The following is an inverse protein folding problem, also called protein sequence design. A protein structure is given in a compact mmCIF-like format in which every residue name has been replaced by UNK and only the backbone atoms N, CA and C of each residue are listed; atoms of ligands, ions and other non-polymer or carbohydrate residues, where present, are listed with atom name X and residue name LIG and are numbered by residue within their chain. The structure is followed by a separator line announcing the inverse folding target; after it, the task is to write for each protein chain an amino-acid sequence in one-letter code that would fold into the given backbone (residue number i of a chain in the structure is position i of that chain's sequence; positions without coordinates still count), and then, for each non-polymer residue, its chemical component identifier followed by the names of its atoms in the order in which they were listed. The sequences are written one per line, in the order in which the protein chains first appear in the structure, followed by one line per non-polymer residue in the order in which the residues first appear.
data_IF_665004759490
#
_entry.id   IF_665004759490
#
_cell.length_a   1.000
_cell.length_b   1.000
_cell.length_c   1.000
_cell.angle_alpha   90.00
_cell.angle_beta   90.00
_cell.angle_gamma   90.00
#
_symmetry.space_group_name_H-M   'P 1'
#
loop_
_entity.id
_entity.type
_entity.pdbx_description
1 polymer ?
#
# COMPACT_ATOMS: atom_id res chain seq x y z
N UNK A 1 35.33 37.75 -34.59
CA UNK A 1 33.60 37.70 -35.00
C UNK A 1 32.56 37.27 -34.16
N UNK A 2 31.65 38.59 -34.11
CA UNK A 2 30.91 38.51 -32.61
C UNK A 2 29.76 38.72 -33.46
N UNK A 3 28.68 37.77 -33.69
CA UNK A 3 27.01 37.75 -34.27
C UNK A 3 26.44 36.11 -33.85
N UNK A 4 26.53 36.10 -32.95
CA UNK A 4 25.84 34.50 -32.15
C UNK A 4 24.05 35.21 -32.66
N UNK A 5 23.77 34.89 -33.64
CA UNK A 5 22.06 35.23 -34.18
C UNK A 5 21.16 34.31 -33.18
N UNK A 6 20.85 34.80 -32.04
CA UNK A 6 19.81 34.13 -30.85
C UNK A 6 18.59 34.29 -31.74
N UNK A 7 18.50 32.80 -32.45
CA UNK A 7 17.52 32.65 -32.80
C UNK A 7 16.32 32.78 -32.34
N UNK A 8 15.34 32.67 -33.38
CA UNK A 8 13.98 33.45 -33.21
C UNK A 8 13.19 31.89 -32.46
N UNK A 9 13.10 31.03 -31.44
CA UNK A 9 12.70 29.93 -31.52
C UNK A 9 11.16 30.21 -30.85
N UNK A 10 10.24 30.30 -31.56
CA UNK A 10 8.62 29.89 -31.68
C UNK A 10 8.46 29.01 -30.27
N UNK A 11 8.94 28.03 -30.24
CA UNK A 11 8.67 27.03 -28.64
C UNK A 11 8.72 27.42 -27.80
N UNK A 12 10.30 27.96 -27.68
CA UNK A 12 10.82 28.74 -26.41
C UNK A 12 9.89 29.87 -25.89
N UNK A 13 9.77 30.88 -27.15
CA UNK A 13 8.68 32.20 -26.33
C UNK A 13 7.18 31.30 -26.24
N UNK A 14 6.78 30.34 -26.84
CA UNK A 14 5.41 29.37 -26.17
C UNK A 14 5.49 29.25 -24.82
N UNK A 15 6.94 28.46 -24.55
CA UNK A 15 7.15 27.99 -23.18
C UNK A 15 7.45 29.39 -22.06
N UNK A 16 8.08 30.16 -22.19
CA UNK A 16 8.07 31.68 -22.32
C UNK A 16 6.69 32.27 -21.60
N UNK A 17 5.80 31.85 -22.24
CA UNK A 17 3.96 32.63 -22.08
C UNK A 17 3.72 31.88 -21.09
N UNK A 18 3.94 30.36 -20.91
CA UNK A 18 3.36 29.60 -20.17
C UNK A 18 4.15 29.61 -18.62
N UNK A 19 4.68 30.70 -18.66
CA UNK A 19 6.01 29.90 -17.54
C UNK A 19 6.55 28.83 -17.42
N UNK A 20 6.93 28.44 -18.40
CA UNK A 20 7.71 26.49 -18.36
C UNK A 20 9.41 27.04 -18.54
N UNK A 21 9.72 27.99 -18.20
CA UNK A 21 11.41 28.57 -18.62
C UNK A 21 11.82 28.28 -17.13
N UNK A 22 13.16 28.24 -16.83
CA UNK A 22 13.88 28.79 -15.34
C UNK A 22 13.78 30.48 -15.86
N UNK A 23 14.53 30.89 -14.97
CA UNK A 23 14.31 32.19 -14.36
C UNK A 23 15.55 32.27 -15.10
N UNK A 24 16.98 31.69 -15.50
CA UNK A 24 17.89 32.37 -16.37
C UNK A 24 17.44 32.29 -17.95
N UNK A 25 16.80 31.23 -18.44
CA UNK A 25 15.89 31.51 -20.03
C UNK A 25 14.99 32.67 -19.91
N UNK A 26 14.42 32.98 -18.47
CA UNK A 26 13.35 34.03 -18.22
C UNK A 26 13.81 35.47 -18.82
N UNK A 27 14.88 35.82 -17.87
CA UNK A 27 15.84 37.00 -18.12
C UNK A 27 16.47 37.25 -19.38
N UNK A 28 16.96 35.73 -20.08
CA UNK A 28 17.29 35.92 -22.00
C UNK A 28 16.15 36.49 -22.67
N UNK A 29 15.51 35.68 -22.32
CA UNK A 29 14.12 35.85 -23.61
C UNK A 29 13.53 37.77 -23.28
N UNK A 30 13.45 37.87 -22.01
CA UNK A 30 12.96 39.24 -21.65
C UNK A 30 13.72 39.98 -22.19
N UNK A 31 14.98 39.52 -22.07
CA UNK A 31 16.33 40.80 -22.57
C UNK A 31 16.38 40.81 -24.66
N UNK A 32 15.74 39.72 -25.27
CA UNK A 32 15.41 39.22 -26.67
C UNK A 32 14.33 40.03 -26.93
N UNK A 33 13.19 39.79 -26.33
CA UNK A 33 11.77 40.42 -26.54
C UNK A 33 12.03 42.16 -26.23
N UNK A 34 12.91 42.83 -25.80
CA UNK A 34 12.93 44.00 -25.89
C UNK A 34 13.50 44.66 -27.59
N UNK A 35 14.32 43.52 -27.90
CA UNK A 35 14.90 43.86 -29.51
C UNK A 35 14.57 43.35 -30.38
N UNK A 36 13.59 42.69 -30.81
CA UNK A 36 13.47 41.52 -31.05
C UNK A 36 11.54 41.45 -31.83
N UNK A 37 10.87 42.71 -32.99
CA UNK A 37 9.46 42.57 -33.31
C UNK A 37 9.01 41.09 -33.64
N UNK A 38 9.30 39.74 -34.20
CA UNK A 38 9.20 39.00 -34.52
C UNK A 38 8.58 37.87 -33.31
N UNK A 39 9.53 38.36 -32.52
CA UNK A 39 9.14 37.34 -31.20
C UNK A 39 8.01 38.39 -30.14
N UNK A 40 8.24 39.65 -30.29
CA UNK A 40 6.95 40.12 -29.74
C UNK A 40 5.67 40.05 -30.14
N UNK A 41 5.77 40.12 -31.94
CA UNK A 41 4.43 39.54 -32.35
C UNK A 41 3.99 38.27 -31.96
N UNK A 42 4.59 37.19 -32.13
CA UNK A 42 4.06 35.94 -31.72
C UNK A 42 3.59 35.67 -30.20
N UNK A 43 4.30 36.61 -29.37
CA UNK A 43 4.30 36.33 -27.86
C UNK A 43 3.07 37.73 -27.93
N UNK A 44 2.39 38.63 -28.41
CA UNK A 44 0.90 39.50 -28.50
C UNK A 44 0.26 38.39 -29.35
N UNK A 45 0.26 37.12 -30.17
CA UNK A 45 -0.53 36.30 -31.23
C UNK A 45 -1.08 35.50 -30.10
N UNK A 46 -0.46 34.99 -29.03
CA UNK A 46 -0.60 33.82 -28.25
C UNK A 46 -1.10 34.49 -27.01
N UNK A 47 -0.90 35.81 -26.95
CA UNK A 47 -1.75 36.98 -25.70
C UNK A 47 -3.49 37.16 -26.81
N UNK A 48 -3.51 37.54 -27.53
CA UNK A 48 -4.47 37.59 -28.25
C UNK A 48 -5.54 36.35 -28.13
N UNK A 49 -4.83 35.06 -28.76
CA UNK A 49 -5.87 34.00 -28.65
C UNK A 49 -5.96 32.99 -27.17
N UNK A 50 -5.44 33.60 -26.60
CA UNK A 50 -5.24 33.11 -24.39
C UNK A 50 -6.64 33.86 -24.03
N UNK A 51 -6.56 34.95 -24.37
CA UNK A 51 -7.82 36.48 -24.03
C UNK A 51 -9.10 36.17 -24.77
N UNK A 52 -9.09 36.05 -26.17
CA UNK A 52 -10.18 35.50 -26.49
C UNK A 52 -10.71 34.10 -26.17
N UNK A 53 -10.18 33.23 -25.58
CA UNK A 53 -10.63 31.60 -25.35
C UNK A 53 -11.14 31.95 -23.86
N UNK A 54 -9.86 32.74 -22.91
CA UNK A 54 -10.39 33.05 -21.50
C UNK A 54 -12.04 33.81 -21.28
N UNK A 55 -12.46 35.04 -22.39
CA UNK A 55 -13.44 35.56 -22.51
C UNK A 55 -14.36 34.54 -22.43
N UNK A 56 -14.58 33.89 -24.14
CA UNK A 56 -15.79 32.98 -24.12
C UNK A 56 -15.78 31.69 -23.22
N UNK A 57 -14.96 31.47 -22.27
CA UNK A 57 -14.85 30.38 -21.55
C UNK A 57 -15.32 31.31 -20.45
N UNK A 58 -15.17 32.53 -19.74
CA UNK A 58 -15.47 33.28 -18.48
C UNK A 58 -17.31 33.43 -18.99
N UNK A 59 -17.46 33.88 -20.09
CA UNK A 59 -19.13 33.96 -20.79
C UNK A 59 -19.70 32.45 -20.50
N UNK A 60 -19.08 31.42 -21.07
CA UNK A 60 -19.98 30.30 -20.68
C UNK A 60 -19.93 29.62 -18.79
N UNK A 61 -19.05 29.87 -18.49
CA UNK A 61 -18.98 29.42 -16.78
C UNK A 61 -19.27 30.05 -16.08
N UNK A 62 -19.82 31.20 -16.47
CA UNK A 62 -21.20 31.83 -15.69
C UNK A 62 -22.60 31.98 -15.76
N UNK A 63 -22.97 31.37 -17.07
CA UNK A 63 -23.64 30.95 -17.34
C UNK A 63 -23.93 29.18 -16.63
N UNK A 64 -23.04 28.61 -16.42
CA UNK A 64 -23.14 27.24 -16.25
C UNK A 64 -22.95 27.50 -14.51
N UNK A 65 -24.54 26.10 -14.44
CA UNK A 65 -24.75 25.59 -12.87
C UNK A 65 -23.72 24.82 -12.52
N UNK A 66 -22.75 25.20 -11.73
CA UNK A 66 -22.00 24.20 -10.73
C UNK A 66 -22.76 23.63 -9.71
N UNK A 67 -24.13 24.11 -8.97
CA UNK A 67 -24.55 22.54 -7.92
C UNK A 67 -25.22 21.59 -8.85
N UNK A 68 -26.13 22.23 -9.99
CA UNK A 68 -26.23 20.82 -10.62
C UNK A 68 -25.04 19.54 -10.78
N UNK A 69 -23.68 20.17 -11.86
CA UNK A 69 -22.55 19.76 -11.84
C UNK A 69 -22.19 18.76 -10.35
N UNK A 70 -22.11 19.58 -9.24
CA UNK A 70 -21.71 19.21 -8.10
C UNK A 70 -22.82 17.65 -7.24
N UNK A 71 -23.63 17.73 -7.64
CA UNK A 71 -24.93 17.20 -7.19
C UNK A 71 -24.59 15.75 -8.35
N UNK A 72 -24.41 15.68 -9.16
CA UNK A 72 -24.22 14.85 -10.81
C UNK A 72 -23.10 14.49 -10.05
N UNK A 73 -22.23 15.01 -9.88
CA UNK A 73 -20.52 13.88 -9.76
C UNK A 73 -20.94 13.53 -7.74
N UNK A 74 -21.65 13.70 -7.39
CA UNK A 74 -21.81 13.29 -5.70
C UNK A 74 -22.74 11.64 -5.83
N UNK A 75 -23.92 12.12 -6.86
CA UNK A 75 -24.51 11.45 -6.99
C UNK A 75 -24.02 9.86 -7.51
N UNK A 76 -23.37 10.09 -8.75
CA UNK A 76 -21.86 9.12 -9.70
C UNK A 76 -21.22 8.73 -8.62
N UNK A 77 -20.61 9.26 -7.57
CA UNK A 77 -19.45 8.44 -6.66
C UNK A 77 -20.40 7.49 -5.87
N UNK A 78 -21.60 7.96 -5.33
CA UNK A 78 -22.18 7.23 -4.13
C UNK A 78 -23.24 5.49 -4.52
N UNK A 79 -23.21 6.32 -6.42
CA UNK A 79 -23.81 5.24 -7.59
C UNK A 79 -22.85 3.80 -7.45
N UNK A 80 -21.61 4.20 -7.27
CA UNK A 80 -20.67 3.59 -7.82
C UNK A 80 -19.89 2.97 -6.16
N UNK A 81 -20.27 3.15 -4.98
CA UNK A 81 -20.08 2.42 -4.18
C UNK A 81 -21.69 1.13 -4.15
N UNK A 82 -20.44 0.21 -4.36
CA UNK A 82 -21.32 -1.35 -4.89
C UNK A 82 -21.63 -1.31 -3.29
N UNK A 83 -23.44 -2.09 -3.61
CA UNK A 83 -24.20 -2.22 -2.04
C UNK A 83 -23.58 -3.79 -1.59
N UNK A 84 -22.38 -4.28 -2.19
CA UNK A 84 -21.99 -5.70 -2.02
C UNK A 84 -21.98 -5.97 -0.86
N UNK A 85 -21.29 -5.12 0.25
CA UNK A 85 -20.99 -5.11 1.79
C UNK A 85 -22.63 -4.84 2.52
N UNK A 86 -23.59 -4.26 2.17
CA UNK A 86 -24.49 -4.59 2.59
C UNK A 86 -26.19 -5.51 2.36
N UNK A 87 -25.20 -5.94 1.58
CA UNK A 87 -25.70 -7.86 1.02
C UNK A 87 -25.27 -8.73 1.95
N UNK A 88 -24.29 -8.58 2.20
CA UNK A 88 -23.13 -9.41 2.95
C UNK A 88 -23.34 -9.07 4.41
N UNK A 89 -24.01 -8.47 5.13
CA UNK A 89 -24.20 -8.18 6.34
C UNK A 89 -25.85 -8.29 6.53
N UNK A 90 -26.75 -7.87 5.96
CA UNK A 90 -27.62 -8.70 5.78
C UNK A 90 -27.89 -10.48 5.88
N UNK A 91 -27.55 -10.82 5.32
CA UNK A 91 -27.04 -12.11 5.47
C UNK A 91 -26.79 -12.80 6.75
N UNK A 92 -25.33 -12.22 7.00
CA UNK A 92 -24.84 -12.43 8.31
C UNK A 92 -25.14 -12.38 9.51
N UNK A 93 -26.22 -11.28 9.70
CA UNK A 93 -26.99 -10.79 10.98
C UNK A 93 -28.13 -10.83 10.63
N UNK A 94 -28.39 -12.10 10.04
CA UNK A 94 -29.94 -12.67 9.51
C UNK A 94 -30.21 -13.55 10.74
N UNK A 95 -31.00 -13.38 11.94
CA UNK A 95 -30.93 -14.06 13.25
C UNK A 95 -31.16 -15.76 12.86
N UNK A 96 -31.85 -15.88 11.56
CA UNK A 96 -32.17 -17.28 10.94
C UNK A 96 -30.07 -18.22 11.59
N UNK A 97 -29.23 -17.66 11.35
CA UNK A 97 -27.99 -17.28 11.29
C UNK A 97 -27.16 -17.60 13.08
N UNK A 98 -27.71 -16.90 13.37
CA UNK A 98 -27.14 -16.38 14.83
C UNK A 98 -27.22 -17.85 15.81
N UNK A 99 -28.44 -18.51 15.74
CA UNK A 99 -28.93 -19.57 16.47
C UNK A 99 -28.15 -20.97 16.05
N UNK A 100 -27.61 -21.54 15.22
CA UNK A 100 -26.88 -22.31 14.50
C UNK A 100 -25.53 -22.01 15.03
N UNK A 101 -25.21 -20.77 14.74
CA UNK A 101 -23.88 -20.41 14.97
C UNK A 101 -23.50 -20.40 16.76
N UNK A 102 -24.34 -20.12 17.27
CA UNK A 102 -23.95 -20.19 18.77
C UNK A 102 -24.10 -21.48 19.70
N UNK A 103 -25.13 -22.53 18.57
CA UNK A 103 -25.09 -23.83 19.35
C UNK A 103 -23.68 -24.17 18.99
N UNK A 104 -22.87 -24.13 17.48
CA UNK A 104 -21.74 -24.96 17.40
C UNK A 104 -20.72 -24.93 17.68
N UNK A 105 -20.76 -23.08 18.57
CA UNK A 105 -19.62 -22.51 19.38
C UNK A 105 -19.46 -23.45 20.95
N UNK A 106 -21.01 -23.35 21.62
CA UNK A 106 -20.93 -24.12 22.50
C UNK A 106 -20.84 -25.47 22.48
N UNK A 107 -21.29 -26.44 21.28
CA UNK A 107 -20.17 -27.45 21.48
C UNK A 107 -18.79 -27.97 21.38
N UNK A 108 -18.20 -27.14 20.59
CA UNK A 108 -17.01 -26.75 20.47
C UNK A 108 -16.33 -26.81 22.17
N UNK A 109 -16.66 -25.62 22.47
CA UNK A 109 -16.13 -25.34 24.00
C UNK A 109 -16.49 -26.55 25.55
N UNK A 110 -17.79 -26.91 24.98
CA UNK A 110 -18.44 -28.12 25.99
C UNK A 110 -17.38 -29.09 25.34
N UNK A 111 -16.87 -29.62 24.06
CA UNK A 111 -15.61 -30.06 23.95
C UNK A 111 -14.15 -30.28 23.74
N UNK A 112 -13.81 -29.18 24.51
CA UNK A 112 -12.87 -28.14 24.38
C UNK A 112 -12.17 -27.89 25.77
N UNK A 113 -13.62 -28.19 27.14
CA UNK A 113 -13.91 -28.25 28.35
C UNK A 113 -13.67 -29.74 28.85
N UNK A 114 -14.19 -30.74 28.17
CA UNK A 114 -14.60 -31.92 28.70
C UNK A 114 -13.83 -32.62 28.44
N UNK A 115 -12.44 -32.40 27.42
CA UNK A 115 -11.38 -33.37 26.99
C UNK A 115 -10.52 -33.26 28.64
N UNK A 116 -10.05 -34.06 29.55
CA UNK A 116 -8.94 -33.97 29.99
C UNK A 116 -7.62 -34.20 29.11
N UNK A 117 -6.32 -33.35 29.89
CA UNK A 117 -5.72 -33.03 28.83
C UNK A 117 -4.23 -34.27 29.01
N UNK A 118 -4.35 -34.79 28.00
CA UNK A 118 -3.23 -35.85 27.27
C UNK A 118 -2.11 -35.59 28.23
N UNK A 119 -1.76 -35.61 29.39
CA UNK A 119 -0.37 -36.03 29.76
C UNK A 119 0.45 -36.72 28.89
N UNK A 120 1.12 -35.95 28.29
CA UNK A 120 2.17 -36.42 27.06
C UNK A 120 3.66 -37.38 28.32
N UNK A 121 3.28 -38.61 28.72
CA UNK A 121 4.33 -38.83 29.56
C UNK A 121 6.07 -38.63 28.91
N UNK A 122 6.94 -37.54 29.64
CA UNK A 122 8.42 -37.25 29.22
C UNK A 122 9.45 -38.97 29.97
N UNK A 123 10.24 -38.51 29.92
CA UNK A 123 11.24 -39.47 30.21
C UNK A 123 11.30 -39.12 31.84
N UNK A 124 11.35 -40.45 32.61
CA UNK A 124 11.14 -40.46 34.28
C UNK A 124 12.44 -40.24 34.98
N UNK A 125 13.65 -40.14 33.92
CA UNK A 125 15.06 -39.58 34.43
C UNK A 125 15.79 -39.06 33.30
N UNK A 126 16.25 -38.16 33.12
CA UNK A 126 17.60 -37.39 32.97
C UNK A 126 19.01 -37.56 33.58
N UNK A 127 19.87 -37.93 33.17
CA UNK A 127 21.26 -38.00 33.75
C UNK A 127 21.85 -37.17 32.83
N UNK A 128 22.03 -36.53 33.27
CA UNK A 128 23.53 -35.17 32.96
C UNK A 128 24.77 -35.67 32.91
N UNK A 129 25.08 -36.28 33.85
CA UNK A 129 27.24 -36.61 34.25
C UNK A 129 26.66 -38.01 35.19
N UNK A 130 27.70 -38.67 34.70
CA UNK A 130 28.28 -39.96 35.59
C UNK A 130 29.98 -40.08 35.82
N UNK A 131 30.36 -40.28 37.31
CA UNK A 131 31.69 -39.59 37.63
C UNK A 131 32.26 -40.77 38.24
N UNK A 132 33.37 -41.58 38.30
CA UNK A 132 33.63 -42.58 38.98
C UNK A 132 35.31 -43.15 38.70
N UNK A 133 36.11 -44.07 39.65
CA UNK A 133 37.11 -44.75 39.40
C UNK A 133 36.44 -46.21 38.41
N UNK A 134 35.79 -45.83 37.46
CA UNK A 134 35.37 -47.60 36.24
C UNK A 134 36.54 -47.91 36.10
N UNK A 135 36.54 -49.11 35.20
CA UNK A 135 37.67 -50.09 34.65
C UNK A 135 37.29 -50.13 33.10
N UNK A 136 35.33 -50.06 32.72
CA UNK A 136 34.81 -50.01 31.98
C UNK A 136 33.20 -49.44 32.07
N UNK A 137 32.64 -49.05 30.99
CA UNK A 137 31.23 -48.81 30.75
C UNK A 137 31.02 -49.22 29.61
N UNK A 138 29.27 -49.66 29.57
CA UNK A 138 28.37 -49.79 28.67
C UNK A 138 27.49 -49.44 28.75
N UNK A 139 26.95 -49.28 27.43
CA UNK A 139 25.60 -48.18 27.88
C UNK A 139 24.88 -49.03 26.65
N UNK A 140 23.25 -49.67 26.94
CA UNK A 140 22.56 -50.27 26.65
C UNK A 140 21.33 -49.43 26.31
N UNK A 141 20.44 -49.88 25.14
CA UNK A 141 19.09 -49.44 25.01
C UNK A 141 18.11 -50.42 24.53
N UNK A 142 17.38 -50.63 25.23
CA UNK A 142 16.11 -51.70 25.08
C UNK A 142 15.46 -51.10 23.89
N UNK A 143 15.51 -52.34 22.80
CA UNK A 143 14.56 -52.23 21.90
C UNK A 143 12.95 -52.32 21.50
N UNK A 144 12.46 -52.28 22.44
CA UNK A 144 11.05 -52.82 22.78
C UNK A 144 10.41 -50.84 23.20
N UNK A 145 11.37 -51.08 24.46
CA UNK A 145 11.08 -49.72 25.59
C UNK A 145 11.70 -48.71 25.40
N UNK A 146 12.82 -48.22 24.70
CA UNK A 146 13.86 -47.78 24.58
C UNK A 146 14.58 -47.02 25.46
N UNK A 147 14.48 -47.82 27.04
CA UNK A 147 15.41 -47.84 27.90
C UNK A 147 16.67 -47.84 27.76
N UNK A 148 17.37 -46.77 28.05
CA UNK A 148 19.22 -46.92 28.46
C UNK A 148 19.82 -47.46 29.78
N UNK A 149 20.13 -48.68 29.76
CA UNK A 149 20.90 -48.69 30.94
C UNK A 149 22.37 -48.77 30.58
N UNK A 150 22.97 -48.15 31.91
CA UNK A 150 24.07 -48.09 31.93
C UNK A 150 25.08 -49.03 32.91
N UNK A 151 25.53 -49.64 32.44
CA UNK A 151 26.61 -50.78 32.93
C UNK A 151 27.96 -50.68 33.47
N UNK A 152 28.46 -50.26 34.41
CA UNK A 152 29.72 -49.80 34.99
C UNK A 152 30.31 -50.86 35.61
N UNK A 153 31.91 -51.35 35.60
CA UNK A 153 32.40 -51.88 36.54
C UNK A 153 33.50 -50.97 37.62
N UNK A 154 34.06 -51.09 38.65
CA UNK A 154 34.57 -50.73 39.58
C UNK A 154 36.01 -50.72 39.63
N UNK A 155 36.98 -50.03 39.59
CA UNK A 155 38.58 -50.29 39.68
C UNK A 155 38.33 -50.88 41.50
N UNK A 156 38.96 -52.31 41.49
CA UNK A 156 39.26 -52.27 43.03
C UNK A 156 41.14 -52.49 43.23
#
# INVERSE_FOLDING_TARGET
MKKAHHECDEELIGRYFDGEVSRKEHDLISRHLEGCPTCQKILQDNQAISTVFRDNLEREVSQADFGVLETRVLDQIRQKENPWWERITKLFFSNKLLIPATAVAALILFFAITREPTTISGPSAIIEAFSGEVSSVMIIETPKSHQTIIWYKETS
#
